data_IF_780847059533
#
_entry.id   IF_780847059533
#
_cell.length_a   1.000
_cell.length_b   1.000
_cell.length_c   1.000
_cell.angle_alpha   90.00
_cell.angle_beta   90.00
_cell.angle_gamma   90.00
#
_symmetry.space_group_name_H-M   'P 1'
#
loop_
_entity.id
_entity.type
_entity.pdbx_description
1 polymer ?
#
# COMPACT_ATOMS: atom_id res chain seq x y z
N UNK A 1 9.45 0.20 1.66
CA UNK A 1 10.42 1.91 1.97
C UNK A 1 11.54 1.35 1.15
N UNK A 2 11.80 2.05 -0.35
CA UNK A 2 12.91 1.77 -0.89
C UNK A 2 13.87 2.82 0.10
N UNK A 3 15.59 1.95 -0.04
CA UNK A 3 16.38 2.08 1.28
C UNK A 3 16.90 3.61 0.89
N UNK A 4 16.76 4.19 -0.16
CA UNK A 4 17.49 5.18 -0.25
C UNK A 4 16.20 6.61 0.31
N UNK A 5 15.02 6.47 0.92
CA UNK A 5 13.96 7.67 1.43
C UNK A 5 14.09 7.69 2.41
N UNK A 6 14.79 6.18 3.45
CA UNK A 6 14.59 6.27 5.01
C UNK A 6 14.75 7.29 6.06
N UNK A 7 15.70 8.57 5.67
CA UNK A 7 16.40 9.47 6.14
C UNK A 7 15.28 10.78 6.15
N UNK A 8 14.19 10.51 5.16
CA UNK A 8 13.70 11.89 5.24
C UNK A 8 12.59 11.75 6.14
N UNK A 9 12.05 10.75 6.64
CA UNK A 9 11.00 10.62 7.56
C UNK A 9 11.15 10.23 9.00
N UNK A 10 10.16 11.40 9.52
CA UNK A 10 11.12 10.86 11.18
C UNK A 10 9.27 11.01 12.06
N UNK A 11 9.10 10.62 12.77
CA UNK A 11 7.74 10.89 14.20
C UNK A 11 8.10 12.07 15.31
N UNK A 12 6.96 12.60 15.42
CA UNK A 12 7.02 13.33 16.77
C UNK A 12 5.75 13.20 17.41
N UNK A 13 6.16 12.62 18.80
CA UNK A 13 5.59 12.41 19.67
C UNK A 13 5.07 13.70 20.74
N UNK A 14 5.88 14.52 20.87
CA UNK A 14 6.16 15.72 21.49
C UNK A 14 5.89 16.93 20.72
N UNK A 15 5.31 17.65 19.79
CA UNK A 15 5.61 18.77 19.44
C UNK A 15 5.63 20.11 19.88
N UNK A 16 4.77 20.62 20.65
CA UNK A 16 4.70 21.58 21.64
C UNK A 16 4.05 21.63 22.71
N UNK A 17 4.44 21.74 24.18
CA UNK A 17 3.79 21.99 25.36
C UNK A 17 3.29 23.15 25.41
N UNK A 18 2.13 23.62 25.39
CA UNK A 18 1.22 24.98 25.14
C UNK A 18 0.41 24.96 26.51
N UNK A 19 0.33 24.13 27.27
CA UNK A 19 -0.50 24.07 28.70
C UNK A 19 -1.77 22.96 28.17
N UNK A 20 -1.54 22.84 27.50
CA UNK A 20 -3.10 22.04 26.64
C UNK A 20 -2.37 20.55 26.97
N UNK A 21 -3.56 19.49 26.95
CA UNK A 21 -3.45 18.25 27.81
C UNK A 21 -2.60 17.27 26.73
N UNK A 22 -1.82 16.46 27.32
CA UNK A 22 -0.70 16.35 26.41
C UNK A 22 -0.87 15.11 25.99
N UNK A 23 -1.03 15.37 24.25
CA UNK A 23 -1.75 14.20 23.57
C UNK A 23 -0.44 13.35 23.17
N UNK A 24 -0.65 11.82 23.79
CA UNK A 24 -0.06 10.92 23.18
C UNK A 24 -0.09 10.38 21.61
N UNK A 25 -0.26 11.63 20.48
CA UNK A 25 -0.56 11.52 19.09
C UNK A 25 0.64 10.96 18.74
N UNK A 26 1.08 10.14 17.70
CA UNK A 26 2.23 10.20 17.06
C UNK A 26 2.34 10.83 15.46
N UNK A 27 3.03 11.86 15.56
CA UNK A 27 2.50 12.53 14.41
C UNK A 27 3.87 11.82 13.67
N UNK A 28 3.37 11.84 12.11
CA UNK A 28 4.36 11.49 11.56
C UNK A 28 5.18 12.77 10.71
N UNK A 29 5.81 12.78 10.02
CA UNK A 29 6.25 13.93 9.00
C UNK A 29 7.53 13.62 7.91
N UNK A 30 7.94 14.33 7.01
CA UNK A 30 9.14 14.07 5.78
C UNK A 30 9.30 15.22 5.27
N UNK A 31 10.63 15.35 5.48
CA UNK A 31 11.36 16.20 4.42
C UNK A 31 11.06 15.89 3.16
N UNK A 32 11.06 17.50 2.66
CA UNK A 32 10.88 18.24 1.08
C UNK A 32 11.82 19.32 0.74
N UNK A 33 11.98 18.91 -0.25
CA UNK A 33 13.12 19.79 -0.83
C UNK A 33 12.56 21.14 -1.57
N UNK A 34 12.19 22.20 -1.17
CA UNK A 34 11.52 23.48 -1.25
C UNK A 34 12.73 23.92 -1.93
N UNK A 35 12.48 24.67 -3.40
CA UNK A 35 12.77 25.88 -4.23
C UNK A 35 12.90 26.88 -3.64
N UNK A 36 14.69 27.87 -3.47
CA UNK A 36 13.97 28.73 -2.98
C UNK A 36 14.14 30.15 -3.47
N UNK A 37 13.70 29.99 -4.85
CA UNK A 37 13.47 30.61 -6.63
C UNK A 37 14.85 31.74 -6.20
N UNK A 38 15.76 31.53 -5.86
CA UNK A 38 16.95 32.41 -5.80
C UNK A 38 17.74 32.21 -7.27
N UNK A 39 17.58 31.59 -7.96
CA UNK A 39 18.24 30.89 -9.79
C UNK A 39 18.23 32.13 -10.58
N UNK A 40 19.17 32.18 -11.38
CA UNK A 40 19.08 33.19 -12.04
C UNK A 40 19.53 32.48 -13.93
N UNK A 41 18.05 32.05 -14.35
CA UNK A 41 18.39 31.45 -15.78
C UNK A 41 19.21 29.76 -15.74
N UNK A 42 19.75 29.80 -16.41
CA UNK A 42 20.59 28.15 -16.70
C UNK A 42 22.20 28.22 -16.11
N UNK A 43 22.42 29.52 -16.40
CA UNK A 43 24.06 30.11 -15.42
C UNK A 43 23.84 29.82 -14.10
N UNK A 44 22.82 30.09 -13.01
CA UNK A 44 22.52 29.99 -11.56
C UNK A 44 21.53 29.57 -11.82
N UNK A 45 21.76 27.96 -11.44
CA UNK A 45 21.03 26.75 -10.63
C UNK A 45 20.04 27.40 -9.03
N UNK A 46 19.28 27.32 -8.64
CA UNK A 46 18.61 27.71 -7.46
C UNK A 46 19.21 26.77 -6.48
N UNK A 47 19.09 27.28 -5.34
CA UNK A 47 19.06 26.34 -3.92
C UNK A 47 17.84 26.03 -3.81
N UNK A 48 18.32 25.20 -3.05
CA UNK A 48 16.97 24.08 -2.32
C UNK A 48 17.53 24.14 -0.62
N UNK A 49 15.90 23.97 -0.16
CA UNK A 49 15.99 24.19 1.17
C UNK A 49 14.97 22.91 1.82
N UNK A 50 15.50 22.18 2.88
CA UNK A 50 14.72 20.97 3.33
C UNK A 50 13.53 21.99 4.36
N UNK A 51 12.53 21.32 3.83
CA UNK A 51 11.47 21.81 4.34
C UNK A 51 10.25 20.49 5.50
N UNK A 52 9.59 20.73 6.66
CA UNK A 52 9.05 19.56 7.25
C UNK A 52 7.68 19.65 6.42
N UNK A 53 7.20 18.78 6.44
CA UNK A 53 5.73 18.75 5.72
C UNK A 53 5.10 17.42 6.70
N UNK A 54 3.75 18.04 6.83
CA UNK A 54 3.09 16.25 7.21
C UNK A 54 2.97 15.15 6.89
N UNK A 55 3.19 13.94 7.35
CA UNK A 55 3.16 13.00 6.62
C UNK A 55 2.64 11.68 7.11
N UNK A 56 1.53 11.01 6.82
CA UNK A 56 0.48 9.75 7.01
C UNK A 56 1.14 8.69 6.34
N UNK A 57 1.05 7.43 6.75
CA UNK A 57 1.01 6.31 6.15
C UNK A 57 -0.22 6.20 5.32
N UNK A 58 0.20 5.32 4.02
CA UNK A 58 -1.02 5.40 3.43
C UNK A 58 -1.92 4.52 4.25
N UNK A 59 -3.40 5.24 3.69
CA UNK A 59 -4.28 4.15 4.24
C UNK A 59 -5.07 3.12 3.45
N UNK A 60 -5.15 1.90 3.95
CA UNK A 60 -6.21 1.23 3.04
C UNK A 60 -6.97 1.33 1.85
N UNK A 61 -7.35 2.72 2.22
CA UNK A 61 -7.86 3.76 0.83
C UNK A 61 -7.40 4.42 -0.26
N UNK A 62 -6.06 5.03 0.58
CA UNK A 62 -5.21 5.35 -0.08
C UNK A 62 -4.48 4.21 -0.74
N UNK A 63 -3.66 2.94 -0.72
CA UNK A 63 -3.15 2.27 -1.37
C UNK A 63 -4.65 1.57 -2.77
N UNK A 64 -5.82 1.86 -2.67
CA UNK A 64 -6.49 1.55 -3.48
C UNK A 64 -7.39 1.87 -4.05
N UNK A 65 -6.72 3.46 -3.75
CA UNK A 65 -6.84 4.66 -5.25
C UNK A 65 -5.65 4.52 -5.99
N UNK A 66 -4.22 3.92 -5.77
CA UNK A 66 -3.62 3.67 -6.18
C UNK A 66 -3.55 2.77 -7.28
N UNK A 67 -5.03 1.74 -7.00
CA UNK A 67 -4.93 0.91 -7.85
C UNK A 67 -5.90 1.62 -9.18
N UNK A 68 -5.73 1.50 -10.59
CA UNK A 68 -6.27 1.82 -11.69
C UNK A 68 -7.63 1.04 -11.92
N UNK A 69 -8.38 1.37 -12.43
CA UNK A 69 -10.04 0.60 -12.97
C UNK A 69 -9.50 -0.83 -13.51
N UNK A 70 -8.61 -0.63 -14.66
CA UNK A 70 -7.67 -1.64 -15.30
C UNK A 70 -7.09 -2.94 -14.24
N UNK A 71 -6.30 -2.38 -13.52
CA UNK A 71 -6.08 -3.03 -12.31
C UNK A 71 -7.09 -4.12 -11.60
N UNK A 72 -7.86 -3.65 -11.31
CA UNK A 72 -9.03 -3.66 -10.53
C UNK A 72 -9.69 -5.22 -11.59
N UNK A 73 -10.16 -4.43 -12.02
CA UNK A 73 -10.27 -5.46 -13.67
C UNK A 73 -9.63 -6.42 -13.93
N UNK A 74 -8.00 -6.68 -14.16
CA UNK A 74 -7.49 -7.74 -13.72
C UNK A 74 -7.56 -8.72 -12.49
N UNK A 75 -7.43 -8.18 -11.47
CA UNK A 75 -7.94 -8.55 -10.33
C UNK A 75 -9.18 -9.50 -10.28
N UNK A 76 -9.96 -9.18 -10.69
CA UNK A 76 -11.12 -9.64 -10.68
C UNK A 76 -11.08 -10.96 -11.84
N UNK A 77 -10.81 -10.76 -12.61
CA UNK A 77 -10.35 -11.69 -13.99
C UNK A 77 -9.47 -12.93 -13.51
N UNK A 78 -8.11 -12.62 -13.21
CA UNK A 78 -7.24 -13.54 -12.59
C UNK A 78 -7.92 -14.41 -11.36
N UNK A 79 -8.62 -13.62 -9.91
CA UNK A 79 -8.88 -14.18 -9.08
C UNK A 79 -10.41 -15.18 -10.16
N UNK A 80 -11.21 -14.78 -10.43
CA UNK A 80 -12.04 -15.82 -11.46
C UNK A 80 -11.69 -16.80 -11.69
N UNK A 81 -10.56 -16.82 -12.26
CA UNK A 81 -9.67 -17.97 -13.54
C UNK A 81 -8.67 -19.24 -12.48
N UNK A 82 -8.58 -18.78 -11.49
CA UNK A 82 -8.01 -19.61 -10.48
C UNK A 82 -8.71 -19.66 -8.80
N UNK A 83 -8.33 -20.66 -8.48
CA UNK A 83 -8.82 -20.72 -7.01
C UNK A 83 -8.06 -20.31 -6.08
N UNK A 84 -8.04 -18.93 -5.56
CA UNK A 84 -7.25 -18.70 -4.65
C UNK A 84 -7.82 -18.74 -3.04
N UNK A 85 -6.97 -18.56 -2.17
CA UNK A 85 -7.46 -18.36 -0.53
C UNK A 85 -7.29 -17.15 -0.51
N UNK A 86 -7.59 -16.57 0.90
CA UNK A 86 -7.06 -15.41 1.28
C UNK A 86 -6.13 -15.49 2.43
N UNK A 87 -5.72 -16.35 2.75
CA UNK A 87 -4.40 -17.07 3.92
C UNK A 87 -2.87 -16.55 3.17
N UNK A 88 -2.31 -15.87 3.73
CA UNK A 88 -0.34 -15.34 2.63
C UNK A 88 -0.18 -16.82 3.26
N UNK A 89 -0.18 -17.73 3.94
CA UNK A 89 -0.21 -19.25 3.84
C UNK A 89 0.04 -20.33 3.03
N UNK A 90 -1.17 -19.85 2.29
CA UNK A 90 -1.62 -21.00 1.17
C UNK A 90 -1.14 -20.93 -0.17
N UNK A 91 -0.62 -21.82 -0.35
CA UNK A 91 0.84 -21.53 -1.98
C UNK A 91 -0.32 -21.14 -2.73
N UNK A 92 -1.62 -21.07 -3.18
CA UNK A 92 -2.77 -20.43 -4.16
C UNK A 92 -3.22 -19.38 -3.02
N UNK A 93 -2.11 -18.21 -3.39
CA UNK A 93 -2.66 -16.95 -2.33
C UNK A 93 -3.19 -16.04 -3.12
N UNK A 94 -4.57 -15.25 -2.84
CA UNK A 94 -4.71 -14.26 -3.52
C UNK A 94 -3.77 -13.19 -4.03
N UNK A 95 -2.68 -12.72 -2.97
CA UNK A 95 -2.03 -11.85 -2.97
C UNK A 95 -1.18 -11.98 -4.38
N UNK A 96 -0.80 -13.06 -5.05
CA UNK A 96 -0.33 -13.68 -6.13
C UNK A 96 -0.52 -12.84 -7.25
N UNK A 97 -1.91 -13.05 -7.24
CA UNK A 97 -3.12 -12.43 -8.75
C UNK A 97 -2.73 -10.86 -8.32
N UNK A 98 -2.94 -10.16 -7.27
CA UNK A 98 -3.00 -9.03 -7.23
C UNK A 98 -1.34 -8.59 -7.16
N UNK A 99 -0.63 -9.15 -6.72
CA UNK A 99 0.72 -8.72 -7.42
C UNK A 99 1.02 -8.82 -8.96
N UNK A 100 0.84 -9.85 -9.33
CA UNK A 100 0.88 -9.48 -10.92
C UNK A 100 -0.05 -9.09 -11.68
N UNK A 101 -0.95 -8.28 -11.00
CA UNK A 101 -2.35 -7.50 -11.84
C UNK A 101 -1.26 -6.19 -11.42
N UNK A 102 -0.49 -5.72 -10.36
CA UNK A 102 0.09 -4.16 -9.97
C UNK A 102 1.47 -4.21 -10.60
N UNK A 103 1.90 -5.51 -11.23
CA UNK A 103 3.28 -5.39 -11.32
C UNK A 103 4.27 -5.64 -10.25
N UNK A 104 3.83 -5.92 -8.91
CA UNK A 104 4.84 -6.39 -8.05
C UNK A 104 5.36 -7.60 -7.70
N UNK A 105 6.55 -7.67 -7.51
CA UNK A 105 7.36 -8.83 -7.03
C UNK A 105 7.18 -9.51 -6.01
N UNK A 106 6.48 -11.10 -5.79
CA UNK A 106 6.26 -11.62 -4.82
C UNK A 106 7.53 -12.15 -3.31
N UNK A 107 8.25 -12.05 -4.19
CA UNK A 107 9.46 -12.61 -3.51
C UNK A 107 10.07 -11.27 -2.78
N UNK A 108 9.89 -10.26 -3.33
CA UNK A 108 10.56 -8.82 -2.23
C UNK A 108 9.60 -8.89 -1.04
N UNK A 109 10.00 -8.47 0.12
CA UNK A 109 9.42 -8.64 1.26
C UNK A 109 8.00 -7.62 1.61
N UNK A 110 8.40 -6.26 0.88
CA UNK A 110 7.98 -5.10 1.08
C UNK A 110 6.57 -4.68 0.06
N UNK A 111 6.87 -5.45 -1.48
CA UNK A 111 6.24 -6.08 -2.43
C UNK A 111 4.81 -6.94 -2.05
N UNK A 112 5.49 -8.16 -1.26
CA UNK A 112 4.05 -9.00 -0.67
C UNK A 112 3.87 -8.17 0.37
N UNK A 113 3.92 -7.82 1.18
CA UNK A 113 3.44 -6.86 2.01
C UNK A 113 2.02 -5.79 1.53
N UNK A 114 2.93 -5.32 0.26
CA UNK A 114 2.01 -4.36 -0.18
C UNK A 114 0.70 -4.69 -1.03
N UNK A 115 0.61 -5.94 -1.77
CA UNK A 115 0.00 -6.52 -2.12
C UNK A 115 -1.50 -7.35 -1.03
N UNK A 116 -0.45 -7.72 0.00
CA UNK A 116 -1.62 -8.18 1.01
C UNK A 116 -2.39 -7.22 1.47
N UNK A 117 -1.93 -5.74 1.79
CA UNK A 117 -3.03 -4.94 1.81
C UNK A 117 -4.04 -4.35 0.80
N UNK A 118 -3.52 -4.60 -0.05
CA UNK A 118 -4.43 -3.88 -1.48
C UNK A 118 -5.64 -5.65 -1.49
N UNK A 119 -4.57 -6.81 -1.28
CA UNK A 119 -6.22 -7.75 -0.87
C UNK A 119 -6.89 -7.47 -0.16
N UNK A 120 -6.46 -7.13 1.06
CA UNK A 120 -7.50 -6.92 2.67
C UNK A 120 -8.31 -5.67 2.11
N UNK A 121 -7.54 -4.92 1.22
CA UNK A 121 -8.50 -3.54 1.31
C UNK A 121 -9.36 -3.95 -0.16
N UNK A 122 -8.95 -4.62 -0.93
CA UNK A 122 -10.42 -5.32 -1.75
C UNK A 122 -11.40 -6.06 -0.98
N UNK A 123 -11.21 -6.84 -0.38
CA UNK A 123 -12.08 -7.94 -0.01
C UNK A 123 -12.81 -6.40 1.53
N UNK A 124 -12.25 -5.88 1.78
CA UNK A 124 -13.01 -4.67 2.99
C UNK A 124 -14.31 -4.13 1.57
N UNK A 125 -13.81 -3.73 0.52
CA UNK A 125 -14.81 -2.58 -0.13
C UNK A 125 -15.55 -3.74 -0.66
N UNK A 126 -15.45 -5.23 -1.08
CA UNK A 126 -16.76 -5.94 -1.04
C UNK A 126 -16.32 -6.15 -2.54
N UNK A 127 -14.79 -5.83 -3.07
CA UNK A 127 -14.80 -6.00 -4.75
C UNK A 127 -14.37 -7.73 -4.35
N UNK A 128 -13.51 -8.10 -3.83
CA UNK A 128 -13.44 -9.41 -3.63
C UNK A 128 -14.16 -10.00 -2.17
N UNK A 129 -14.75 -11.47 -2.59
CA UNK A 129 -15.73 -11.97 -1.58
C UNK A 129 -14.89 -13.44 -1.31
N UNK A 130 -15.03 -13.47 -0.27
CA UNK A 130 -14.86 -15.15 0.35
C UNK A 130 -15.83 -16.15 0.21
N UNK A 131 -16.05 -17.23 -0.96
CA UNK A 131 -17.33 -17.91 -1.05
C UNK A 131 -16.62 -19.57 -1.08
N UNK A 132 -17.84 -20.52 -0.52
CA UNK A 132 -17.42 -21.83 -0.46
C UNK A 132 -17.57 -22.60 -1.72
N UNK A 133 -16.28 -22.99 -2.44
CA UNK A 133 -16.33 -23.93 -3.28
C UNK A 133 -15.78 -25.16 -3.03
N UNK A 134 -15.76 -26.55 -3.81
CA UNK A 134 -15.26 -27.33 -3.69
C UNK A 134 -14.24 -27.42 -4.27
N UNK A 135 -12.74 -27.78 -3.48
CA UNK A 135 -11.63 -28.20 -3.59
C UNK A 135 -12.10 -29.28 -4.59
N UNK A 136 -11.29 -29.29 -5.93
CA UNK A 136 -10.88 -30.05 -7.03
C UNK A 136 -9.94 -31.27 -6.61
N UNK A 137 -9.15 -31.02 -5.78
CA UNK A 137 -7.68 -31.62 -5.13
C UNK A 137 -8.38 -32.66 -4.15
N UNK A 138 -8.30 -31.91 -2.85
CA UNK A 138 -9.17 -32.36 -1.82
C UNK A 138 -10.37 -33.39 -2.13
N UNK A 139 -11.28 -32.64 -2.38
CA UNK A 139 -12.56 -32.96 -2.66
C UNK A 139 -13.21 -32.80 -1.60
N UNK A 140 -13.02 -31.50 -0.58
CA UNK A 140 -13.82 -30.77 0.46
C UNK A 140 -14.05 -29.36 0.19
N UNK A 141 -15.24 -28.76 0.98
CA UNK A 141 -15.62 -27.32 0.88
C UNK A 141 -13.97 -26.63 1.55
N UNK A 142 -13.82 -25.68 0.72
CA UNK A 142 -12.92 -24.47 1.24
C UNK A 142 -13.52 -23.60 1.15
N UNK A 143 -13.42 -22.30 1.50
CA UNK A 143 -12.91 -21.02 1.01
C UNK A 143 -12.20 -20.45 0.08
N UNK A 144 -12.61 -20.19 -0.88
CA UNK A 144 -11.91 -19.30 -2.06
C UNK A 144 -12.52 -17.78 -1.76
N UNK A 145 -11.28 -17.43 -2.40
CA UNK A 145 -12.04 -15.28 -2.98
C UNK A 145 -12.11 -15.63 -4.37
N UNK A 146 -13.21 -14.80 -4.51
CA UNK A 146 -13.67 -14.87 -6.07
C UNK A 146 -14.19 -12.92 -6.14
N UNK A 147 -14.12 -12.60 -7.55
CA UNK A 147 -14.73 -11.63 -7.49
C UNK A 147 -16.71 -11.36 -7.00
N UNK A 148 -17.19 -9.97 -6.55
CA UNK A 148 -18.21 -10.11 -6.08
C UNK A 148 -19.15 -10.18 -7.10
#
# INVERSE_FOLDING_TARGET
>A
MPVAERTGYFSVTYGKSNLTPLSSKLDWRRLVSVPLGNGQGLQRPQDHAPAVVSWSWPSAETIIDGVTKEQRAMICAAVNATDYKASPKAKNWVGQAVAYAVGLDIEDEASRKRAASIAKALLKEGVLVEREGRDPVRRETAMFVRAA
#
